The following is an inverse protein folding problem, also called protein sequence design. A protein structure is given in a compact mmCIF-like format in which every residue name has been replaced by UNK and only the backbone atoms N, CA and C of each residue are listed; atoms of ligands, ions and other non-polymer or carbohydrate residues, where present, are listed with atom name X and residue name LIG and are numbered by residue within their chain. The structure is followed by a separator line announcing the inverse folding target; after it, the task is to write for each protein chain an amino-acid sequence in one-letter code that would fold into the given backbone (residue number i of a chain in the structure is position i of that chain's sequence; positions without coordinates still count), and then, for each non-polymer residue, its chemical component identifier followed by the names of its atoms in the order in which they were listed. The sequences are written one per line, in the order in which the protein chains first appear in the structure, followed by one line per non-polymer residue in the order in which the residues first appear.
data_IF_773870134181
#
_entry.id   IF_773870134181
#
_cell.length_a   1.000
_cell.length_b   1.000
_cell.length_c   1.000
_cell.angle_alpha   90.00
_cell.angle_beta   90.00
_cell.angle_gamma   90.00
#
_symmetry.space_group_name_H-M   'P 1'
#
loop_
_entity.id
_entity.type
_entity.pdbx_description
1 polymer ?
#
# COMPACT_ATOMS: atom_id res chain seq x y z
N UNK A 1 -0.50 2.45 -7.31
CA UNK A 1 -1.68 1.36 -7.90
C UNK A 1 -1.72 1.77 -9.40
N UNK A 2 -1.58 1.09 -9.83
CA UNK A 2 -2.33 1.73 -11.58
C UNK A 2 -3.55 0.59 -11.98
N UNK A 3 -4.36 0.67 -12.87
CA UNK A 3 -5.06 1.90 -13.58
C UNK A 3 -5.57 2.98 -12.02
N UNK A 4 -5.64 4.15 -12.11
CA UNK A 4 -6.47 5.00 -11.30
C UNK A 4 -7.75 4.53 -10.51
N UNK A 5 -8.43 3.84 -11.86
CA UNK A 5 -9.73 3.05 -11.26
C UNK A 5 -9.74 2.02 -10.24
N UNK A 6 -8.40 1.04 -10.87
CA UNK A 6 -8.34 -0.29 -9.72
C UNK A 6 -7.59 0.13 -7.82
N UNK A 7 -7.15 1.68 -8.17
CA UNK A 7 -6.50 2.68 -7.14
C UNK A 7 -7.80 3.04 -6.07
N UNK A 8 -8.95 3.11 -6.99
CA UNK A 8 -9.86 3.16 -6.08
C UNK A 8 -10.99 2.57 -5.22
N UNK A 9 -10.74 1.16 -5.89
CA UNK A 9 -11.48 0.17 -6.14
C UNK A 9 -10.97 -0.24 -4.27
N UNK A 10 -9.71 -0.44 -4.27
CA UNK A 10 -9.14 -0.70 -3.60
C UNK A 10 -9.09 0.31 -2.36
N UNK A 11 -9.16 1.40 -2.33
CA UNK A 11 -9.09 2.38 -1.48
C UNK A 11 -10.82 1.70 -1.11
N UNK A 12 -11.68 1.99 -1.86
CA UNK A 12 -12.92 2.23 -1.10
C UNK A 12 -13.03 0.14 -0.43
N UNK A 13 -12.82 -0.54 -0.85
CA UNK A 13 -12.53 -1.72 -0.12
C UNK A 13 -11.96 -1.82 0.79
N UNK A 14 -10.97 -1.48 1.35
CA UNK A 14 -10.07 -1.02 2.41
C UNK A 14 -10.69 -0.01 3.63
N UNK A 15 -11.41 0.75 3.14
CA UNK A 15 -12.24 1.93 3.78
C UNK A 15 -13.67 0.80 4.01
N UNK A 16 -14.26 0.35 3.56
CA UNK A 16 -15.57 -0.77 3.69
C UNK A 16 -14.76 -1.85 4.83
N UNK A 17 -13.85 -2.32 4.52
CA UNK A 17 -13.10 -3.50 5.21
C UNK A 17 -13.03 -3.02 6.79
N UNK A 18 -12.11 -1.55 6.90
CA UNK A 18 -12.08 -1.25 8.18
C UNK A 18 -12.70 -0.46 8.87
N UNK A 19 -14.32 -0.06 8.52
CA UNK A 19 -15.78 0.23 8.67
C UNK A 19 -16.10 -1.36 9.59
N UNK A 20 -16.20 -2.37 8.93
CA UNK A 20 -16.79 -3.79 9.12
C UNK A 20 -15.74 -4.36 10.25
N UNK A 21 -14.56 -4.19 10.33
CA UNK A 21 -13.87 -4.71 11.55
C UNK A 21 -14.13 -4.28 12.83
N UNK A 22 -13.91 -2.81 12.88
CA UNK A 22 -14.54 -1.75 13.91
C UNK A 22 -16.02 -2.44 14.47
N UNK A 23 -16.83 -2.70 14.03
CA UNK A 23 -18.33 -3.19 14.15
C UNK A 23 -18.02 -4.47 14.58
N UNK A 24 -17.77 -5.63 13.92
CA UNK A 24 -17.75 -6.80 14.47
C UNK A 24 -16.97 -7.12 15.55
N UNK A 25 -15.68 -6.31 15.86
CA UNK A 25 -14.72 -6.45 17.18
C UNK A 25 -14.42 -5.24 18.34
N UNK A 26 -15.38 -4.34 17.87
CA UNK A 26 -15.30 -3.18 18.39
C UNK A 26 -14.00 -2.77 18.69
N UNK A 27 -13.22 -2.53 17.64
CA UNK A 27 -12.04 -2.22 17.99
C UNK A 27 -12.07 -0.74 17.08
N UNK A 28 -11.26 0.32 17.07
CA UNK A 28 -10.95 2.05 16.58
C UNK A 28 -10.41 2.12 15.64
N UNK A 29 -10.18 1.45 14.94
CA UNK A 29 -8.96 1.42 13.45
C UNK A 29 -9.49 2.24 12.55
N UNK A 30 -8.46 3.46 12.07
CA UNK A 30 -8.75 4.56 11.57
C UNK A 30 -8.44 4.32 10.17
N UNK A 31 -8.92 4.93 8.99
CA UNK A 31 -8.80 4.37 7.93
C UNK A 31 -8.17 6.21 7.26
N UNK A 32 -6.44 6.42 6.33
CA UNK A 32 -5.97 7.31 6.21
C UNK A 32 -5.95 7.06 4.34
N UNK A 33 -6.10 7.66 3.68
CA UNK A 33 -6.41 7.64 1.96
C UNK A 33 -5.14 8.72 1.60
N UNK A 34 -3.98 7.69 1.12
CA UNK A 34 -3.18 8.60 0.26
C UNK A 34 -3.52 9.09 -1.04
N UNK A 35 -3.19 10.54 -1.44
CA UNK A 35 -3.80 10.79 -2.75
C UNK A 35 -3.11 10.23 -3.81
N UNK A 36 -3.55 10.01 -4.90
CA UNK A 36 -3.13 9.29 -6.14
C UNK A 36 -2.19 10.51 -7.08
N UNK A 37 -1.28 9.60 -6.96
CA UNK A 37 0.19 10.16 -7.25
C UNK A 37 1.08 9.70 -7.98
N UNK A 38 0.68 8.54 -9.38
CA UNK A 38 1.77 7.87 -9.79
C UNK A 38 3.26 8.58 -10.49
N UNK A 39 2.84 9.81 -10.95
CA UNK A 39 3.82 10.55 -11.38
C UNK A 39 5.43 10.77 -10.35
N UNK A 40 5.29 11.03 -9.31
CA UNK A 40 6.19 10.57 -8.19
C UNK A 40 6.65 9.55 -8.27
N UNK A 41 6.12 8.16 -8.59
CA UNK A 41 6.74 6.96 -8.35
C UNK A 41 7.62 6.99 -9.54
N UNK A 42 6.88 6.99 -10.70
CA UNK A 42 7.46 6.77 -11.59
C UNK A 42 8.63 7.84 -12.52
N UNK A 43 8.76 8.97 -11.65
CA UNK A 43 10.22 9.87 -11.65
C UNK A 43 11.71 9.10 -10.78
N UNK A 44 11.00 8.43 -9.44
CA UNK A 44 11.68 7.73 -8.68
C UNK A 44 12.66 6.52 -8.87
N UNK A 45 11.42 5.64 -10.15
CA UNK A 45 12.14 4.40 -10.77
C UNK A 45 12.38 4.50 -12.13
N UNK A 46 12.91 5.86 -12.58
CA UNK A 46 13.34 6.11 -13.91
C UNK A 46 15.08 5.41 -14.12
N UNK A 47 14.77 4.08 -15.09
CA UNK A 47 16.34 3.66 -15.70
C UNK A 47 16.16 2.06 -14.54
N UNK A 48 15.01 1.85 -13.66
CA UNK A 48 14.40 0.52 -13.59
C UNK A 48 13.08 -0.10 -13.64
N UNK A 49 12.49 0.14 -15.20
CA UNK A 49 11.80 -0.13 -15.47
C UNK A 49 11.58 -1.81 -16.09
N UNK A 50 13.05 -2.06 -16.69
CA UNK A 50 13.15 -3.47 -16.58
C UNK A 50 13.36 -4.47 -15.66
N UNK A 51 13.78 -4.18 -14.30
CA UNK A 51 14.32 -4.65 -13.24
C UNK A 51 13.20 -5.70 -12.63
N UNK A 52 13.42 -7.01 -12.27
CA UNK A 52 12.51 -8.17 -12.35
C UNK A 52 11.63 -7.56 -10.69
N UNK A 53 10.13 -8.21 -10.54
CA UNK A 53 9.67 -8.05 -9.28
C UNK A 53 10.77 -8.61 -8.19
N UNK A 54 10.63 -7.63 -7.01
CA UNK A 54 11.81 -7.69 -6.21
C UNK A 54 13.33 -7.17 -6.09
N UNK A 55 13.49 -6.74 -6.82
CA UNK A 55 14.44 -5.87 -7.49
C UNK A 55 14.76 -4.53 -6.93
N UNK A 56 15.57 -3.73 -8.02
CA UNK A 56 15.84 -2.59 -6.88
C UNK A 56 14.49 -1.68 -7.28
N UNK A 57 13.89 -1.36 -8.23
CA UNK A 57 12.63 -0.84 -8.55
C UNK A 57 12.13 -0.93 -6.56
N UNK A 58 11.87 -2.25 -6.35
CA UNK A 58 10.79 -2.55 -5.71
C UNK A 58 11.34 -2.22 -4.36
N UNK A 59 12.68 -2.20 -4.00
CA UNK A 59 13.54 -1.50 -2.67
C UNK A 59 12.81 0.03 -3.12
N UNK A 60 13.38 0.39 -4.40
CA UNK A 60 12.65 2.36 -4.22
C UNK A 60 11.14 2.42 -3.96
N UNK A 61 10.44 1.24 -4.17
CA UNK A 61 9.04 1.98 -4.34
C UNK A 61 8.53 1.35 -2.39
N UNK A 62 9.46 0.34 -1.64
CA UNK A 62 9.03 0.25 -0.22
C UNK A 62 9.72 1.23 0.61
N UNK A 63 10.91 1.77 -0.03
CA UNK A 63 11.35 3.11 0.57
C UNK A 63 10.41 4.18 0.61
N UNK A 64 9.80 4.93 -0.75
CA UNK A 64 9.03 5.80 -1.39
C UNK A 64 7.46 5.38 -0.38
N UNK A 65 6.95 4.31 0.09
CA UNK A 65 6.04 4.44 0.64
C UNK A 65 5.91 3.97 2.20
N UNK A 66 7.06 3.30 3.00
CA UNK A 66 7.62 3.67 4.31
C UNK A 66 8.02 5.14 4.62
N UNK A 67 8.60 5.60 3.95
CA UNK A 67 9.04 7.43 4.12
C UNK A 67 7.22 8.10 4.43
N UNK A 68 6.81 7.80 3.63
CA UNK A 68 5.22 8.61 3.54
C UNK A 68 4.93 8.27 4.94
N UNK A 69 4.78 6.89 5.03
CA UNK A 69 4.11 6.26 6.10
C UNK A 69 4.79 7.30 7.49
N UNK A 70 5.81 7.07 7.93
CA UNK A 70 6.82 7.50 8.30
C UNK A 70 6.51 9.29 9.02
N UNK A 71 6.48 9.84 7.72
CA UNK A 71 5.81 11.05 7.66
C UNK A 71 4.70 11.27 8.71
N UNK A 72 3.49 11.00 7.95
CA UNK A 72 1.99 10.76 8.41
C UNK A 72 2.13 9.86 9.47
N UNK A 73 3.10 9.39 9.93
CA UNK A 73 2.53 9.19 11.51
C UNK A 73 3.03 9.66 12.72
N UNK A 74 4.59 10.74 12.34
CA UNK A 74 5.32 11.93 13.14
C UNK A 74 4.10 12.91 13.16
N UNK A 75 3.13 13.32 11.97
CA UNK A 75 2.55 14.63 11.49
C UNK A 75 1.26 14.46 12.74
N UNK A 76 0.65 13.43 13.26
CA UNK A 76 -0.18 12.66 13.55
C UNK A 76 -0.15 12.39 14.82
N UNK A 77 1.58 12.34 15.07
CA UNK A 77 1.59 11.90 17.11
C UNK A 77 1.88 10.21 17.45
N UNK A 78 1.68 9.48 16.33
CA UNK A 78 2.11 8.14 16.49
C UNK A 78 3.35 7.60 17.07
N UNK A 79 3.59 7.31 17.87
CA UNK A 79 5.06 6.34 18.57
C UNK A 79 5.49 5.39 17.07
N UNK A 80 4.71 4.73 16.31
CA UNK A 80 4.98 3.85 15.58
C UNK A 80 4.45 3.21 14.06
N UNK A 81 4.96 2.94 13.03
CA UNK A 81 4.72 3.09 12.06
C UNK A 81 5.46 1.06 11.58
N UNK A 82 4.36 0.47 10.40
CA UNK A 82 5.37 -0.60 10.46
C UNK A 82 4.44 -0.56 8.75
N UNK A 83 4.78 -2.15 8.45
CA UNK A 83 4.15 -2.46 7.04
C UNK A 83 3.49 -3.73 6.89
N UNK A 84 2.56 -3.93 6.64
CA UNK A 84 1.78 -4.83 6.22
C UNK A 84 2.32 -5.73 4.49
N UNK A 85 2.92 -5.26 3.48
CA UNK A 85 3.47 -5.52 2.79
C UNK A 85 4.06 -6.96 3.36
N UNK A 86 4.73 -7.02 4.53
CA UNK A 86 5.30 -8.45 5.04
C UNK A 86 4.33 -9.45 4.86
N UNK A 87 3.23 -9.29 4.63
CA UNK A 87 2.35 -10.68 4.54
C UNK A 87 2.14 -11.53 3.24
N UNK A 88 2.59 -11.01 2.22
CA UNK A 88 2.79 -11.49 0.76
C UNK A 88 3.74 -12.55 0.40
N UNK A 89 3.66 -13.46 -0.10
CA UNK A 89 4.55 -14.49 -0.07
C UNK A 89 5.78 -14.01 -1.10
N UNK A 90 5.20 -13.33 -1.85
CA UNK A 90 6.13 -12.41 -3.01
C UNK A 90 6.87 -11.39 -2.66
N UNK A 91 6.67 -10.94 -1.19
CA UNK A 91 7.64 -9.72 -0.86
C UNK A 91 8.80 -10.41 0.05
N UNK A 92 10.05 -9.88 -0.27
CA UNK A 92 10.91 -10.30 1.60
C UNK A 92 10.86 -8.96 2.62
N UNK A 93 10.39 -9.62 3.50
CA UNK A 93 10.29 -9.43 5.08
C UNK A 93 11.75 -8.65 5.20
N UNK A 94 12.41 -9.21 5.00
CA UNK A 94 13.78 -8.79 5.84
C UNK A 94 14.10 -7.39 4.73
N UNK A 95 13.98 -7.13 3.55
CA UNK A 95 14.41 -5.91 2.71
C UNK A 95 13.51 -5.05 3.34
N UNK A 96 12.41 -5.58 3.46
CA UNK A 96 11.19 -4.54 3.85
C UNK A 96 11.91 -3.80 5.48
N UNK A 97 12.04 -4.54 6.19
CA UNK A 97 12.44 -4.25 7.71
C UNK A 97 13.43 -3.16 7.51
N UNK A 98 14.57 -3.64 6.69
CA UNK A 98 16.01 -2.96 6.71
C UNK A 98 15.73 -1.33 6.13
N UNK A 99 15.12 -1.48 5.27
CA UNK A 99 14.57 -0.21 4.50
C UNK A 99 13.83 0.64 5.65
N UNK A 100 12.58 0.28 6.49
CA UNK A 100 11.90 0.66 7.73
C UNK A 100 12.64 1.25 8.54
N UNK A 101 13.82 0.20 9.42
CA UNK A 101 14.70 0.41 10.40
C UNK A 101 15.43 1.89 9.64
N UNK A 102 15.92 1.91 8.17
CA UNK A 102 16.99 3.00 7.70
C UNK A 102 16.06 4.34 7.70
N UNK A 103 14.11 4.28 7.02
CA UNK A 103 13.55 5.75 7.23
C UNK A 103 13.65 5.91 8.47
N UNK A 104 13.07 5.13 9.80
CA UNK A 104 12.97 5.74 10.84
C UNK A 104 14.11 6.68 11.61
N UNK A 105 15.07 6.62 11.14
CA UNK A 105 16.58 7.48 11.42
C UNK A 105 16.38 9.52 10.85
N UNK A 106 15.40 9.20 10.06
CA UNK A 106 14.57 10.87 9.56
C UNK A 106 13.89 11.48 10.39
N UNK A 107 12.96 10.24 11.14
CA UNK A 107 11.43 10.71 11.55
C UNK A 107 11.71 10.48 13.54
N UNK A 108 10.61 10.83 14.31
CA UNK A 108 10.57 10.86 15.89
C UNK A 108 9.55 9.53 15.79
N UNK A 109 9.17 8.94 14.87
CA UNK A 109 8.07 7.69 15.14
C UNK A 109 9.03 6.49 14.74
N UNK A 110 9.08 5.28 15.29
CA UNK A 110 9.52 4.02 15.54
C UNK A 110 9.30 3.04 14.22
N UNK A 111 10.13 2.20 13.95
CA UNK A 111 9.37 1.95 12.46
C UNK A 111 9.49 0.16 13.21
N UNK A 112 8.26 -0.53 13.30
CA UNK A 112 7.91 -1.71 14.09
C UNK A 112 7.99 -2.83 12.77
N UNK A 113 9.30 -3.51 13.12
CA UNK A 113 9.86 -4.61 12.18
C UNK A 113 8.65 -6.50 12.14
N UNK A 114 8.38 -6.62 11.50
CA UNK A 114 7.08 -7.35 11.50
C UNK A 114 7.52 -8.72 9.55
N UNK A 115 6.80 -9.50 10.22
CA UNK A 115 6.97 -10.85 9.39
C UNK A 115 5.68 -11.73 9.66
N UNK A 116 4.51 -11.17 8.82
CA UNK A 116 2.66 -11.49 8.77
C UNK A 116 3.19 -12.52 8.04
N UNK A 117 3.61 -13.43 7.25
CA UNK A 117 3.74 -14.68 6.93
C UNK A 117 3.47 -15.75 8.30
N UNK A 118 4.52 -15.21 9.05
CA UNK A 118 4.71 -16.64 9.84
C UNK A 118 4.05 -16.88 10.83
N UNK A 119 3.78 -17.97 11.62
CA UNK A 119 2.59 -18.00 12.20
C UNK A 119 1.34 -18.22 11.55
N UNK A 120 1.25 -18.94 10.19
CA UNK A 120 0.12 -19.11 9.65
C UNK A 120 -0.91 -17.89 8.87
N UNK A 121 -0.16 -16.35 9.15
CA UNK A 121 -0.39 -15.29 9.18
C UNK A 121 -1.11 -15.04 7.85
N UNK A 122 -0.03 -15.10 6.53
CA UNK A 122 -0.86 -15.84 5.25
C UNK A 122 -2.16 -16.56 5.05
N UNK A 123 -2.22 -17.27 5.72
CA UNK A 123 -3.75 -18.49 5.43
C UNK A 123 -4.20 -17.58 6.32
N UNK A 124 -4.16 -16.90 7.44
CA UNK A 124 -5.38 -16.44 8.42
C UNK A 124 -5.70 -14.91 7.56
N UNK A 125 -4.75 -14.23 6.26
CA UNK A 125 -5.28 -13.27 5.45
C UNK A 125 -5.96 -13.49 4.25
N UNK A 126 -5.83 -15.07 4.23
CA UNK A 126 -6.93 -15.42 3.18
C UNK A 126 -8.19 -15.54 4.12
N UNK A 127 -8.81 -16.37 4.99
CA UNK A 127 -9.47 -16.67 5.51
C UNK A 127 -10.33 -15.21 5.86
N UNK A 128 -9.13 -14.43 6.12
CA UNK A 128 -9.91 -12.90 6.43
C UNK A 128 -10.92 -12.35 5.19
N UNK A 129 -9.91 -12.31 4.49
CA UNK A 129 -10.59 -11.84 2.86
C UNK A 129 -12.21 -12.65 2.49
N UNK A 130 -12.14 -13.89 2.88
CA UNK A 130 -13.44 -14.78 2.43
C UNK A 130 -14.41 -14.37 3.51
N UNK A 131 -14.13 -13.87 4.48
CA UNK A 131 -14.98 -13.71 6.43
C UNK A 131 -15.47 -12.42 5.74
N UNK A 132 -15.19 -11.15 5.46
CA UNK A 132 -15.15 -9.40 5.38
C UNK A 132 -15.53 -9.72 3.74
N UNK A 133 -15.46 -10.82 2.73
CA UNK A 133 -15.54 -10.43 1.42
C UNK A 133 -15.10 -9.34 0.69
N UNK A 134 -13.37 -9.56 0.86
CA UNK A 134 -12.75 -8.38 0.26
C UNK A 134 -12.01 -8.87 -1.01
N UNK A 135 -11.81 -8.28 -1.93
CA UNK A 135 -11.46 -8.56 -3.15
C UNK A 135 -9.83 -8.62 -2.70
N UNK A 136 -9.39 -9.77 -3.34
CA UNK A 136 -8.02 -9.94 -3.23
C UNK A 136 -7.48 -9.46 -5.20
N UNK A 137 -6.63 -8.57 -4.65
CA UNK A 137 -5.85 -8.24 -5.96
C UNK A 137 -4.85 -9.28 -6.67
N UNK A 138 -4.78 -9.70 -7.75
CA UNK A 138 -3.75 -10.58 -8.91
C UNK A 138 -2.36 -9.83 -8.96
N UNK A 139 -2.19 -9.08 -8.32
CA UNK A 139 -0.92 -7.53 -8.62
C UNK A 139 -0.37 -6.51 -7.51
N UNK A 140 0.58 -6.27 -7.70
CA UNK A 140 1.08 -5.15 -6.63
C UNK A 140 0.25 -4.14 -6.69
N UNK A 141 -0.26 -3.50 -7.91
CA UNK A 141 -0.38 -2.16 -8.68
C UNK A 141 0.53 -1.96 -8.98
N UNK A 142 1.82 -2.29 -9.30
CA UNK A 142 2.82 -1.65 -9.82
C UNK A 142 2.64 -1.69 -11.66
N UNK A 143 2.85 -0.61 -12.35
CA UNK A 143 2.72 -1.05 -14.07
C UNK A 143 3.35 -2.15 -14.20
N UNK A 144 4.75 -1.98 -13.97
CA UNK A 144 5.99 -2.70 -14.71
C UNK A 144 5.77 -4.08 -14.17
N UNK A 145 5.27 -4.56 -12.67
CA UNK A 145 4.70 -5.78 -12.62
C UNK A 145 3.44 -6.61 -13.07
N UNK A 146 2.60 -5.76 -13.34
CA UNK A 146 1.68 -6.07 -14.53
C UNK A 146 2.21 -6.68 -15.97
N UNK A 147 2.76 -5.64 -16.50
CA UNK A 147 3.06 -5.94 -17.74
C UNK A 147 4.09 -7.19 -17.48
N UNK A 148 5.09 -7.22 -16.80
CA UNK A 148 6.21 -8.62 -16.71
C UNK A 148 5.41 -9.78 -16.42
N UNK A 149 4.13 -9.77 -16.00
CA UNK A 149 2.81 -10.63 -15.74
C UNK A 149 1.87 -11.16 -16.78
N UNK A 150 2.18 -10.32 -17.79
CA UNK A 150 0.46 -10.13 -18.95
C UNK A 150 -0.54 -9.89 -18.38
N UNK A 151 -0.56 -8.91 -17.55
CA UNK A 151 -2.04 -8.46 -16.79
C UNK A 151 -2.42 -7.55 -17.91
N UNK A 152 -3.38 -7.44 -17.86
CA UNK A 152 -4.66 -6.62 -19.31
C UNK A 152 -5.27 -5.54 -18.05
N UNK A 153 -4.27 -4.70 -18.23
CA UNK A 153 -5.01 -3.69 -17.38
C UNK A 153 -6.20 -2.65 -18.14
N UNK A 154 -6.17 -2.91 -19.46
CA UNK A 154 -7.21 -2.57 -19.88
C UNK A 154 -8.33 -3.33 -19.22
N UNK A 155 -8.41 -4.55 -18.84
CA UNK A 155 -9.97 -5.17 -18.36
C UNK A 155 -9.84 -4.59 -17.02
N UNK A 156 -8.76 -4.47 -16.16
CA UNK A 156 -8.46 -4.06 -15.10
C UNK A 156 -9.40 -3.07 -14.52
N UNK A 157 -8.74 -1.96 -15.58
CA UNK A 157 -9.83 -0.70 -15.55
C UNK A 157 -11.59 -1.02 -15.73
N UNK A 158 -11.52 -1.64 -16.60
CA UNK A 158 -12.94 -1.79 -17.54
C UNK A 158 -13.63 -2.39 -15.85
N UNK A 159 -13.13 -3.41 -15.16
CA UNK A 159 -13.86 -4.06 -14.24
C UNK A 159 -13.53 -3.28 -12.54
N UNK A 160 -12.67 -2.57 -12.38
CA UNK A 160 -12.87 -1.78 -11.25
C UNK A 160 -13.86 -1.05 -11.79
N UNK A 161 -14.09 -0.05 -12.60
CA UNK A 161 -15.00 1.05 -13.33
C UNK A 161 -16.64 0.47 -13.11
N UNK A 162 -16.23 -0.49 -13.31
CA UNK A 162 -17.65 -1.22 -13.35
C UNK A 162 -18.21 -1.76 -12.37
N UNK A 163 -17.05 -1.80 -10.76
CA UNK A 163 -17.43 -1.79 -9.53
C UNK A 163 -17.77 -1.02 -9.28
N UNK A 164 -17.31 0.52 -9.10
CA UNK A 164 -17.28 1.57 -8.51
C UNK A 164 -19.06 2.24 -9.46
N UNK A 165 -19.45 2.16 -10.16
CA UNK A 165 -20.61 2.77 -10.62
C UNK A 165 -21.77 2.98 -9.76
N UNK A 166 -21.75 2.07 -8.68
CA UNK A 166 -22.93 2.19 -7.95
C UNK A 166 -22.57 2.66 -6.33
N UNK A 167 -21.27 3.06 -5.95
CA UNK A 167 -20.87 2.77 -5.20
C UNK A 167 -20.22 4.73 -5.02
N UNK A 168 -20.42 5.58 -3.97
CA UNK A 168 -20.34 6.65 -3.51
C UNK A 168 -18.17 6.58 -3.11
N UNK A 169 -18.09 7.36 -3.95
CA UNK A 169 -16.43 7.42 -3.60
C UNK A 169 -16.14 8.55 -3.14
N UNK A 170 -16.19 8.82 -1.81
CA UNK A 170 -15.52 10.37 -1.15
C UNK A 170 -14.29 10.86 -1.95
N UNK A 171 -14.65 11.99 -2.53
CA UNK A 171 -13.48 12.21 -3.55
C UNK A 171 -12.91 13.42 -2.13
N UNK A 172 -12.73 13.53 -1.15
CA UNK A 172 -12.04 14.28 -0.35
C UNK A 172 -10.93 13.84 0.33
N UNK A 173 -9.67 14.49 -0.39
CA UNK A 173 -8.32 14.37 -0.29
C UNK A 173 -7.58 15.14 0.41
N UNK A 174 -8.70 16.31 0.81
CA UNK A 174 -8.07 17.62 1.28
C UNK A 174 -7.72 18.19 2.37
N UNK A 175 -7.91 17.16 3.38
CA UNK A 175 -6.65 16.68 4.67
C UNK A 175 -5.76 16.26 5.26
N UNK A 176 -5.25 15.57 3.84
CA UNK A 176 -3.50 15.02 3.99
C UNK A 176 -3.03 15.78 3.15
N UNK A 177 -2.18 16.82 3.62
CA UNK A 177 -0.90 17.26 3.21
C UNK A 177 0.58 16.63 3.64
N UNK A 178 0.80 15.95 2.08
CA UNK A 178 2.37 15.51 2.22
C UNK A 178 3.19 16.76 1.98
N UNK A 179 4.03 17.34 3.03
CA UNK A 179 5.27 18.01 2.54
C UNK A 179 6.46 16.77 2.31
N UNK A 180 7.01 16.82 0.98
CA UNK A 180 7.84 16.15 0.07
C UNK A 180 8.86 16.98 0.83
N UNK A 181 9.82 16.16 1.72
CA UNK A 181 11.10 17.11 2.24
C UNK A 181 11.90 16.29 1.05
N UNK A 182 12.56 16.73 0.26
CA UNK A 182 13.69 16.25 -0.61
C UNK A 182 14.84 15.62 0.28
N UNK A 183 15.01 15.16 0.57
CA UNK A 183 16.23 14.15 0.64
C UNK A 183 17.50 14.62 -0.51
N UNK A 184 18.21 15.74 -0.56
CA UNK A 184 19.47 16.00 -1.43
C UNK A 184 20.44 14.78 -1.21
N UNK A 185 20.27 14.00 -1.71
CA UNK A 185 21.52 12.99 -2.02
C UNK A 185 22.44 13.45 -3.09
#
# INVERSE_FOLDING_TARGET
IHPKAEYHKRAYVTKKFVSDFNERTGNTVQYLEAPYEPNEYRKLVRGLEEEPEGGDRCKVCFDYRLDKTAQVAMDLGFDYFGSALTISPHKNSQTINSIGIDVQKIYTTHYLPSDFKKNQGYKRSVEMCEEYDIYRQCYCGCVYAAQAQNIDLVQVKKDATAFLLDKDVEKDYSHIKFTVTKLDI
#
